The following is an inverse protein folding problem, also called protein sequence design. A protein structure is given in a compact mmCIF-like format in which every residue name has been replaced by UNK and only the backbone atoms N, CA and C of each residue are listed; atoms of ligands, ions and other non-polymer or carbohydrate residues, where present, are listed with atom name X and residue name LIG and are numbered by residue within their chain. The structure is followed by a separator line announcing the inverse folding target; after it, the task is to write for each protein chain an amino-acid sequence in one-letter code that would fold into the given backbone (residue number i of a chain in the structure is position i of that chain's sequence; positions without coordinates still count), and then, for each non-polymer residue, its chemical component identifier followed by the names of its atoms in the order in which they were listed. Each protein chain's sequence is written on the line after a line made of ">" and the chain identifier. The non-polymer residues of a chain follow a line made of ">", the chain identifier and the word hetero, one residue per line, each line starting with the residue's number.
data_IF_878131227478
#
_entry.id   IF_878131227478
#
_cell.length_a   1.000
_cell.length_b   1.000
_cell.length_c   1.000
_cell.angle_alpha   90.00
_cell.angle_beta   90.00
_cell.angle_gamma   90.00
#
_symmetry.space_group_name_H-M   'P 1'
#
loop_
_entity.id
_entity.type
_entity.pdbx_description
1 polymer ?
#
# COMPACT_ATOMS: atom_id res chain seq x y z
N UNK A 1 -12.28 -8.91 6.70
CA UNK A 1 -12.94 -7.49 7.19
C UNK A 1 -12.03 -6.25 6.20
N UNK A 2 -12.73 -5.14 6.17
CA UNK A 2 -12.13 -5.13 4.87
C UNK A 2 -13.95 -4.58 3.63
N UNK A 3 -13.84 -5.07 2.60
CA UNK A 3 -15.24 -5.21 1.78
C UNK A 3 -16.08 -5.40 3.20
N UNK A 4 -16.34 -6.16 3.92
CA UNK A 4 -17.80 -5.98 5.11
C UNK A 4 -18.06 -4.97 5.93
N UNK A 5 -17.18 -4.06 5.62
CA UNK A 5 -16.59 -2.81 6.77
C UNK A 5 -17.75 -2.11 7.36
N UNK A 6 -19.35 -1.69 6.67
CA UNK A 6 -20.43 -1.22 7.17
C UNK A 6 -21.28 -2.41 7.82
N UNK A 7 -21.15 -3.48 7.54
CA UNK A 7 -21.92 -4.35 8.94
C UNK A 7 -21.08 -4.56 10.50
N UNK A 8 -19.46 -4.67 10.00
CA UNK A 8 -18.77 -4.46 11.25
C UNK A 8 -19.63 -3.47 12.01
N UNK A 9 -18.81 -2.29 11.50
CA UNK A 9 -19.56 -0.98 12.26
C UNK A 9 -20.84 -1.17 12.83
N UNK A 10 -21.67 -1.56 11.94
CA UNK A 10 -23.31 -2.13 12.70
C UNK A 10 -22.90 -2.64 13.66
N UNK A 11 -22.30 -3.75 14.09
CA UNK A 11 -22.29 -4.86 14.60
C UNK A 11 -21.52 -3.81 16.24
N UNK A 12 -20.45 -3.20 16.07
CA UNK A 12 -19.76 -2.74 17.09
C UNK A 12 -20.35 -1.66 17.91
N UNK A 13 -21.48 -1.02 17.12
CA UNK A 13 -22.35 0.17 17.71
C UNK A 13 -23.62 -0.93 18.79
N UNK A 14 -23.94 -1.70 17.87
CA UNK A 14 -24.86 -2.16 18.72
C UNK A 14 -23.88 -3.16 20.19
N UNK A 15 -22.84 -3.33 19.91
CA UNK A 15 -21.92 -4.07 20.93
C UNK A 15 -21.40 -3.61 22.40
N UNK A 16 -20.96 -1.58 21.48
CA UNK A 16 -20.78 -0.81 22.68
C UNK A 16 -22.01 -0.54 23.45
N UNK A 17 -23.22 -1.39 23.49
CA UNK A 17 -24.34 -0.78 24.34
C UNK A 17 -24.22 -2.06 25.54
N UNK A 18 -23.13 -2.92 25.49
CA UNK A 18 -22.89 -4.27 26.54
C UNK A 18 -21.92 -4.36 27.18
N UNK A 19 -21.67 -4.22 28.26
CA UNK A 19 -20.25 -4.26 28.96
C UNK A 19 -19.85 -5.54 28.70
N UNK A 20 -18.71 -5.46 27.54
CA UNK A 20 -18.60 -7.01 27.19
C UNK A 20 -17.17 -7.14 28.08
N UNK A 21 -16.96 -8.36 28.45
CA UNK A 21 -16.19 -9.28 29.52
C UNK A 21 -15.18 -9.73 28.93
N UNK A 22 -15.65 -10.89 28.08
CA UNK A 22 -14.94 -11.96 27.58
C UNK A 22 -15.44 -11.73 25.31
N UNK A 23 -14.37 -12.15 24.86
CA UNK A 23 -14.74 -12.18 23.18
C UNK A 23 -14.17 -13.80 23.08
N UNK A 24 -14.98 -14.70 22.87
CA UNK A 24 -14.85 -15.90 22.40
C UNK A 24 -14.51 -16.46 20.58
N UNK A 25 -13.53 -15.96 19.97
CA UNK A 25 -13.74 -16.32 18.69
C UNK A 25 -14.07 -17.42 18.17
N UNK A 26 -13.94 -18.15 17.26
CA UNK A 26 -14.22 -18.98 16.38
C UNK A 26 -12.64 -19.73 16.49
N UNK A 27 -11.67 -18.56 15.50
CA UNK A 27 -10.56 -19.03 15.80
C UNK A 27 -9.67 -17.88 16.49
N UNK A 28 -8.48 -18.53 16.73
CA UNK A 28 -7.29 -17.79 17.91
C UNK A 28 -8.15 -18.06 19.14
N UNK A 29 -7.11 -17.14 20.02
CA UNK A 29 -7.21 -17.04 21.62
C UNK A 29 -8.41 -16.29 22.03
N UNK A 30 -8.57 -17.12 23.13
CA UNK A 30 -10.38 -16.86 23.97
C UNK A 30 -9.77 -15.22 24.43
N UNK A 31 -10.46 -13.68 24.41
CA UNK A 31 -10.03 -12.71 25.06
C UNK A 31 -10.36 -12.37 26.07
N UNK A 32 -9.82 -12.20 27.29
CA UNK A 32 -10.42 -12.24 28.77
C UNK A 32 -9.65 -10.57 29.22
N UNK A 33 -8.45 -10.01 28.29
CA UNK A 33 -8.08 -8.73 28.40
C UNK A 33 -7.53 -7.85 27.80
N UNK A 34 -7.46 -6.83 28.15
CA UNK A 34 -7.39 -5.74 26.66
C UNK A 34 -8.08 -5.79 25.25
N UNK A 35 -9.37 -5.84 25.97
CA UNK A 35 -10.53 -6.15 24.27
C UNK A 35 -10.56 -4.92 23.61
N UNK A 36 -10.00 -3.90 24.78
CA UNK A 36 -9.98 -2.14 23.86
C UNK A 36 -9.05 -2.42 22.49
N UNK A 37 -7.71 -3.14 22.10
CA UNK A 37 -7.06 -3.34 21.33
C UNK A 37 -7.89 -4.03 20.44
N UNK A 38 -8.28 -4.70 20.42
CA UNK A 38 -8.85 -5.80 19.55
C UNK A 38 -10.37 -5.53 18.94
N UNK A 39 -10.96 -4.16 19.33
CA UNK A 39 -11.98 -3.62 19.22
C UNK A 39 -11.62 -2.06 18.20
N UNK A 40 -10.68 -1.91 18.72
CA UNK A 40 -9.80 -0.27 18.00
C UNK A 40 -9.74 -1.25 16.66
N UNK A 41 -8.66 -1.95 16.37
CA UNK A 41 -8.34 -2.93 14.70
C UNK A 41 -9.37 -2.94 14.17
N UNK A 42 -10.49 -3.44 14.91
CA UNK A 42 -11.74 -3.86 14.04
C UNK A 42 -12.63 -2.33 13.71
N UNK A 43 -12.49 -1.42 14.89
CA UNK A 43 -13.17 -0.17 14.05
C UNK A 43 -12.48 0.67 12.98
N UNK A 44 -10.71 0.27 13.06
CA UNK A 44 -10.03 1.24 11.97
C UNK A 44 -10.26 0.62 10.99
N UNK A 45 -9.49 -0.82 10.92
CA UNK A 45 -10.02 -1.76 9.44
C UNK A 45 -11.08 -1.96 8.70
N UNK A 46 -12.37 -1.66 9.60
CA UNK A 46 -13.79 -1.82 8.66
C UNK A 46 -14.12 -0.22 8.08
N UNK A 47 -13.40 0.66 8.68
CA UNK A 47 -13.19 1.91 8.27
C UNK A 47 -12.35 2.17 6.78
N UNK A 48 -11.46 1.09 7.30
CA UNK A 48 -10.42 1.97 6.04
C UNK A 48 -9.50 2.50 6.47
N UNK A 49 -9.07 3.31 8.01
CA UNK A 49 -8.35 4.13 8.67
C UNK A 49 -7.48 3.22 8.41
N UNK A 50 -6.09 3.52 7.72
CA UNK A 50 -4.63 3.37 8.04
C UNK A 50 -4.37 3.50 9.87
N UNK A 51 -3.61 1.75 10.16
CA UNK A 51 -2.94 2.16 11.58
C UNK A 51 -2.03 3.02 11.93
N UNK A 52 -1.08 3.16 10.90
CA UNK A 52 0.18 4.28 10.97
C UNK A 52 0.22 5.49 9.78
N UNK A 53 0.71 6.32 9.91
CA UNK A 53 0.58 6.96 9.28
C UNK A 53 2.43 6.60 8.64
N UNK A 54 2.61 6.49 7.18
CA UNK A 54 4.19 5.93 6.67
C UNK A 54 3.71 5.39 5.21
N UNK A 55 4.90 5.36 4.54
CA UNK A 55 5.20 4.81 3.47
C UNK A 55 5.42 3.28 3.21
N UNK A 56 4.60 2.44 1.93
CA UNK A 56 4.83 1.36 2.14
C UNK A 56 5.32 1.48 0.42
N UNK A 57 7.00 1.00 0.07
CA UNK A 57 7.15 0.86 -1.10
C UNK A 57 6.83 -0.99 -1.52
N UNK A 58 6.35 -0.95 -2.51
CA UNK A 58 6.24 -2.29 -3.19
C UNK A 58 6.63 -2.58 -4.67
N UNK A 59 7.51 -3.46 -4.48
CA UNK A 59 8.26 -2.95 -5.52
C UNK A 59 8.03 -4.64 -6.39
N UNK A 60 8.54 -5.11 -7.99
CA UNK A 60 8.69 -5.86 -8.65
C UNK A 60 9.72 -5.59 -9.58
N UNK A 61 10.57 -6.28 -9.41
CA UNK A 61 12.06 -6.65 -10.23
C UNK A 61 12.42 -7.69 -10.71
N UNK A 62 12.69 -7.80 -11.70
CA UNK A 62 13.55 -8.34 -12.59
C UNK A 62 15.24 -8.88 -12.55
N UNK A 63 15.80 -7.38 -12.56
CA UNK A 63 17.23 -7.83 -12.41
C UNK A 63 17.61 -6.76 -11.70
N UNK A 64 17.28 -6.44 -10.67
CA UNK A 64 17.62 -5.33 -9.55
C UNK A 64 17.68 -3.94 -9.60
N UNK A 65 17.67 -3.47 -10.75
CA UNK A 65 17.28 -2.24 -11.05
C UNK A 65 16.39 -1.37 -10.37
N UNK A 66 15.02 -1.92 -10.69
CA UNK A 66 13.54 -0.82 -9.76
C UNK A 66 14.25 -1.53 -8.22
N UNK A 67 14.59 -2.38 -7.62
CA UNK A 67 15.01 -2.36 -6.10
C UNK A 67 15.69 -1.57 -6.12
N UNK A 68 16.67 -1.17 -6.55
CA UNK A 68 17.95 0.08 -6.61
C UNK A 68 16.82 1.08 -6.45
N UNK A 69 16.27 1.47 -7.31
CA UNK A 69 15.33 2.52 -7.39
C UNK A 69 14.47 2.83 -5.91
N UNK A 70 13.66 1.85 -5.61
CA UNK A 70 12.77 1.48 -4.35
C UNK A 70 13.99 1.96 -3.30
N UNK A 71 15.02 1.16 -3.17
CA UNK A 71 15.43 1.24 -1.99
C UNK A 71 16.32 2.89 -2.29
N UNK A 72 16.62 4.00 -3.26
CA UNK A 72 17.31 5.18 -2.89
C UNK A 72 15.76 6.03 -2.52
N UNK A 73 14.60 5.37 -3.71
CA UNK A 73 13.25 6.82 -2.93
C UNK A 73 13.70 6.62 -1.14
N UNK A 74 13.76 5.39 -0.75
CA UNK A 74 13.51 4.83 0.76
C UNK A 74 14.00 6.12 1.36
N UNK A 75 15.55 6.10 0.63
CA UNK A 75 16.35 6.72 1.43
C UNK A 75 16.22 8.18 1.19
N UNK A 76 15.84 8.33 0.84
CA UNK A 76 14.97 10.32 0.20
C UNK A 76 14.11 10.94 0.88
N UNK A 77 12.88 9.40 1.15
CA UNK A 77 12.22 10.17 2.12
C UNK A 77 12.48 9.72 3.49
N UNK A 78 13.39 9.13 4.22
CA UNK A 78 14.46 8.79 5.41
C UNK A 78 14.94 10.24 5.33
N UNK A 79 15.92 10.90 4.30
CA UNK A 79 16.64 12.20 4.70
C UNK A 79 15.58 13.26 4.67
N UNK A 80 14.52 13.06 4.10
CA UNK A 80 13.54 14.21 4.23
C UNK A 80 12.52 14.22 5.55
N UNK A 81 13.09 13.52 6.32
CA UNK A 81 12.41 12.94 7.62
C UNK A 81 11.34 11.58 7.43
N UNK A 82 11.12 11.48 7.10
CA UNK A 82 9.88 9.98 7.17
C UNK A 82 10.87 9.07 7.56
N UNK A 83 10.47 8.33 8.73
CA UNK A 83 11.08 7.62 9.53
C UNK A 83 10.29 6.21 8.94
N UNK A 84 8.79 6.38 9.07
CA UNK A 84 8.31 5.11 8.49
C UNK A 84 8.00 4.19 7.26
N UNK A 85 9.46 4.13 6.32
CA UNK A 85 9.08 3.62 5.68
C UNK A 85 9.53 1.90 5.39
N UNK A 86 8.91 1.29 4.87
CA UNK A 86 8.79 0.14 4.61
C UNK A 86 9.28 -0.76 3.02
N UNK A 87 10.04 -1.40 2.86
CA UNK A 87 10.37 -1.75 1.39
C UNK A 87 10.20 -3.41 1.12
N UNK A 88 8.89 -3.87 0.16
CA UNK A 88 8.45 -5.14 0.05
C UNK A 88 8.68 -5.31 -1.36
N UNK A 89 9.40 -6.62 -1.59
CA UNK A 89 9.36 -7.35 -3.00
C UNK A 89 8.45 -8.11 -3.26
N UNK A 90 7.39 -7.92 -4.10
CA UNK A 90 6.43 -8.73 -4.46
C UNK A 90 6.71 -10.45 -4.56
N UNK A 91 8.01 -10.65 -5.07
CA UNK A 91 8.29 -12.00 -5.67
C UNK A 91 8.43 -12.74 -4.63
N UNK A 92 9.22 -11.95 -3.54
CA UNK A 92 9.18 -12.57 -2.26
C UNK A 92 8.68 -13.16 -0.84
N UNK A 93 7.42 -11.81 -1.29
CA UNK A 93 6.69 -11.39 0.01
C UNK A 93 5.48 -11.87 -0.01
N UNK A 94 4.99 -12.83 1.16
CA UNK A 94 3.64 -13.49 0.53
C UNK A 94 2.60 -12.53 0.64
N UNK A 95 1.93 -12.84 -0.22
CA UNK A 95 0.35 -11.39 -0.45
C UNK A 95 -0.41 -11.21 0.52
N UNK A 96 -0.64 -12.26 1.82
CA UNK A 96 -1.48 -11.58 2.69
C UNK A 96 -0.65 -10.80 3.81
N UNK A 97 0.99 -10.90 3.78
CA UNK A 97 1.80 -10.11 4.19
C UNK A 97 1.75 -8.37 3.44
N UNK A 98 1.13 -8.17 1.90
CA UNK A 98 1.17 -7.18 1.48
C UNK A 98 -0.48 -6.54 1.67
N UNK A 99 -1.28 -7.15 1.93
CA UNK A 99 -2.40 -7.05 1.96
C UNK A 99 -2.66 -6.51 4.03
N UNK A 100 -1.76 -6.76 5.00
CA UNK A 100 -1.88 -6.54 6.02
C UNK A 100 -0.66 -5.24 5.85
N UNK A 101 0.22 -5.38 5.09
CA UNK A 101 0.94 -3.69 5.40
C UNK A 101 0.01 -2.86 4.72
N UNK A 102 -0.79 -2.77 3.76
CA UNK A 102 -1.73 -1.99 3.10
C UNK A 102 -2.57 -1.32 4.08
N UNK A 103 -3.25 -2.51 4.90
CA UNK A 103 -3.76 -2.12 5.81
C UNK A 103 -3.49 -1.30 6.97
N UNK A 104 -2.01 -1.35 7.12
CA UNK A 104 -1.48 -0.82 8.52
C UNK A 104 -1.30 0.48 7.78
N UNK A 105 -0.43 0.78 6.81
CA UNK A 105 0.18 2.33 6.47
C UNK A 105 -1.14 3.41 5.38
N UNK A 106 -0.59 4.66 5.42
CA UNK A 106 -1.32 5.69 4.84
C UNK A 106 -1.16 5.23 3.10
N UNK A 107 0.21 4.98 3.09
CA UNK A 107 0.49 5.96 1.92
C UNK A 107 1.32 4.44 1.15
N UNK A 108 1.33 4.46 0.09
CA UNK A 108 1.64 2.92 -0.62
C UNK A 108 2.51 3.67 -2.10
N UNK A 109 3.62 3.07 -2.50
CA UNK A 109 4.39 3.36 -4.01
C UNK A 109 4.54 2.19 -4.78
N UNK A 110 3.83 2.43 -5.68
CA UNK A 110 3.96 0.95 -6.41
C UNK A 110 5.01 1.22 -7.68
N UNK A 111 6.33 -0.09 -7.06
CA UNK A 111 7.35 0.09 -8.46
C UNK A 111 7.47 -0.85 -8.70
N UNK A 112 7.10 -0.35 -10.21
CA UNK A 112 6.68 -1.39 -11.13
C UNK A 112 7.53 -1.79 -12.36
N UNK A 113 8.29 -3.19 -12.56
CA UNK A 113 8.57 -2.93 -13.89
C UNK A 113 7.27 -3.52 -14.99
N UNK A 114 7.44 -2.80 -16.24
CA UNK A 114 6.41 -3.48 -17.30
C UNK A 114 7.17 -4.80 -17.86
N UNK A 115 5.97 -5.64 -17.94
CA UNK A 115 6.53 -7.18 -18.22
C UNK A 115 5.25 -7.78 -19.30
N UNK A 116 6.16 -7.85 -20.79
CA UNK A 116 5.08 -8.18 -21.56
C UNK A 116 4.30 -7.93 -22.13
N UNK A 117 4.37 -6.43 -22.11
CA UNK A 117 3.25 -4.85 -22.13
C UNK A 117 2.35 -4.90 -21.18
N UNK A 118 2.19 -5.82 -20.30
CA UNK A 118 1.30 -5.98 -18.76
C UNK A 118 2.27 -5.49 -17.17
N UNK A 119 1.58 -5.96 -16.60
CA UNK A 119 2.31 -6.23 -15.09
C UNK A 119 3.02 -7.32 -15.09
N UNK A 120 3.69 -7.04 -13.91
CA UNK A 120 4.92 -8.80 -13.58
C UNK A 120 3.89 -9.33 -12.76
N UNK A 121 3.31 -10.81 -12.73
CA UNK A 121 2.78 -11.48 -12.63
C UNK A 121 1.92 -11.04 -10.93
N UNK A 122 3.06 -11.42 -9.94
CA UNK A 122 3.35 -11.25 -8.62
C UNK A 122 2.61 -9.66 -8.07
N UNK A 123 2.72 -8.67 -9.09
CA UNK A 123 2.07 -7.63 -8.92
C UNK A 123 0.59 -7.43 -9.36
N UNK A 124 0.67 -8.34 -10.15
CA UNK A 124 -0.68 -8.24 -10.90
C UNK A 124 -1.60 -9.02 -9.72
N UNK A 125 -1.38 -10.41 -9.29
CA UNK A 125 -1.83 -10.89 -8.11
C UNK A 125 -2.12 -9.63 -7.12
N UNK A 126 -1.27 -9.17 -6.27
CA UNK A 126 -1.56 -8.06 -5.17
C UNK A 126 -2.60 -6.93 -6.07
N UNK A 127 -2.27 -6.67 -6.85
CA UNK A 127 -3.59 -5.61 -6.84
C UNK A 127 -5.07 -6.22 -7.65
N UNK A 128 -5.08 -7.46 -7.88
CA UNK A 128 -6.23 -8.55 -7.94
C UNK A 128 -7.08 -8.36 -6.37
N UNK A 129 -5.61 -8.88 -5.47
CA UNK A 129 -6.26 -8.47 -4.16
C UNK A 129 -7.00 -7.47 -3.31
N UNK A 130 -5.89 -6.51 -3.63
CA UNK A 130 -6.51 -5.05 -3.05
C UNK A 130 -8.34 -4.61 -3.71
N UNK A 131 -8.71 -5.14 -5.17
CA UNK A 131 -9.63 -4.96 -5.82
C UNK A 131 -10.84 -5.87 -4.77
N UNK A 132 -10.17 -7.51 -4.75
CA UNK A 132 -11.04 -8.20 -4.00
C UNK A 132 -11.72 -7.98 -2.63
N UNK A 133 -11.13 -7.17 -1.53
CA UNK A 133 -11.11 -6.49 -0.61
C UNK A 133 -11.49 -5.09 -0.49
N UNK A 134 -11.58 -4.70 -1.90
CA UNK A 134 -12.11 -3.43 -1.98
C UNK A 134 -11.67 -2.34 -1.49
N UNK A 135 -9.98 -2.02 -1.51
CA UNK A 135 -9.17 -1.28 -0.20
C UNK A 135 -9.50 0.00 -1.39
N UNK A 136 -9.08 1.19 -0.69
CA UNK A 136 -9.72 2.39 -0.63
C UNK A 136 -9.07 3.37 0.52
N UNK A 137 -9.19 4.87 0.49
CA UNK A 137 -8.48 5.70 1.28
C UNK A 137 -6.98 5.60 1.42
N UNK A 138 -6.25 5.28 0.35
CA UNK A 138 -4.94 5.65 0.32
C UNK A 138 -4.68 6.12 -0.63
N UNK A 139 -3.81 6.93 -0.16
CA UNK A 139 -2.41 8.26 -1.29
C UNK A 139 -1.59 6.88 -1.74
N UNK A 140 -1.29 6.94 -3.52
CA UNK A 140 -0.71 5.91 -3.86
C UNK A 140 0.29 6.91 -5.21
N UNK A 141 1.53 6.84 -4.86
CA UNK A 141 2.43 7.42 -6.12
C UNK A 141 3.19 6.06 -6.86
N UNK A 142 3.32 6.06 -7.69
CA UNK A 142 4.14 5.40 -9.08
C UNK A 142 5.61 5.55 -9.34
N UNK A 143 6.14 4.49 -9.38
CA UNK A 143 7.76 4.01 -10.19
C UNK A 143 7.03 3.65 -11.45
N UNK A 144 7.22 3.81 -12.69
CA UNK A 144 7.90 2.92 -13.21
C UNK A 144 9.09 2.29 -13.74
N UNK A 145 9.46 1.20 -14.47
CA UNK A 145 10.63 0.78 -15.22
C UNK A 145 9.93 -0.10 -16.75
N UNK A 146 11.21 0.40 -17.55
CA UNK A 146 11.07 -0.44 -18.77
C UNK A 146 11.73 0.20 -19.74
N UNK A 147 12.35 -0.77 -20.97
CA UNK A 147 13.28 -1.17 -21.85
C UNK A 147 12.73 -0.21 -23.02
N UNK A 148 11.66 -1.08 -23.62
CA UNK A 148 11.29 -0.99 -25.10
C UNK A 148 9.86 0.04 -25.12
N UNK A 149 8.96 -0.62 -24.28
CA UNK A 149 7.62 0.20 -24.01
C UNK A 149 7.37 0.35 -22.64
N UNK A 150 7.49 1.02 -21.80
CA UNK A 150 7.26 1.22 -20.61
C UNK A 150 5.42 1.62 -20.40
N UNK A 151 5.33 0.66 -19.58
CA UNK A 151 3.27 0.62 -19.46
C UNK A 151 2.93 0.42 -18.03
N UNK A 152 4.01 -0.04 -17.27
CA UNK A 152 3.42 -0.33 -16.09
C UNK A 152 2.97 0.68 -15.16
N UNK A 153 3.24 1.99 -15.13
CA UNK A 153 3.01 2.93 -14.22
C UNK A 153 1.47 3.66 -14.99
N UNK A 154 0.96 3.33 -15.93
CA UNK A 154 -0.17 3.97 -16.91
C UNK A 154 -1.32 2.59 -16.18
N UNK A 155 -0.55 1.49 -16.29
CA UNK A 155 -1.52 0.64 -16.07
C UNK A 155 -1.87 0.42 -14.39
N UNK A 156 -1.01 0.78 -13.60
CA UNK A 156 -1.57 0.62 -12.07
C UNK A 156 -2.30 2.18 -11.88
N UNK A 157 -1.87 3.35 -12.60
CA UNK A 157 -2.81 4.21 -12.71
C UNK A 157 -4.38 3.81 -12.98
N UNK A 158 -4.42 2.80 -14.21
CA UNK A 158 -6.24 2.85 -14.29
C UNK A 158 -6.41 2.53 -13.82
N UNK A 159 -5.70 0.76 -12.99
CA UNK A 159 -6.09 0.27 -11.80
C UNK A 159 -6.69 1.28 -10.69
N UNK A 160 -6.28 1.96 -10.29
CA UNK A 160 -6.31 2.39 -9.27
C UNK A 160 -7.15 3.29 -9.28
N UNK A 161 -7.52 4.12 -10.63
CA UNK A 161 -8.79 5.40 -10.64
C UNK A 161 -10.11 4.70 -11.05
N UNK A 162 -10.08 3.51 -11.74
CA UNK A 162 -11.10 2.84 -12.19
C UNK A 162 -12.20 1.31 -11.44
N UNK A 163 -10.80 0.88 -10.56
CA UNK A 163 -11.36 -0.45 -9.58
C UNK A 163 -11.38 -0.25 -8.70
N UNK A 164 -10.47 0.60 -7.83
CA UNK A 164 -10.82 1.10 -6.64
C UNK A 164 -11.57 2.18 -6.09
N UNK A 165 -12.10 2.69 -5.04
CA UNK A 165 -12.38 4.07 -4.84
C UNK A 165 -11.81 4.79 -4.01
N UNK A 166 -12.38 5.88 -3.73
CA UNK A 166 -11.32 6.75 -3.18
C UNK A 166 -9.91 6.35 -2.77
N UNK A 167 -9.12 6.05 -3.73
CA UNK A 167 -8.11 5.79 -3.97
C UNK A 167 -7.31 7.38 -4.55
N UNK A 168 -6.33 8.35 -4.23
CA UNK A 168 -5.50 9.65 -4.24
C UNK A 168 -4.37 9.09 -5.16
N UNK A 169 -4.40 8.85 -6.23
CA UNK A 169 -3.11 8.46 -6.91
C UNK A 169 -2.23 10.13 -7.41
N UNK A 170 -0.95 9.83 -6.81
CA UNK A 170 -0.08 11.09 -6.66
C UNK A 170 -0.16 11.87 -8.84
N UNK A 171 0.15 12.76 -9.06
CA UNK A 171 0.70 13.33 -10.57
C UNK A 171 1.56 12.85 -10.44
N UNK A 172 2.77 13.33 -9.93
CA UNK A 172 4.58 13.44 -9.68
C UNK A 172 4.31 11.41 -10.03
N UNK A 173 5.59 10.91 -10.73
CA UNK A 173 5.54 9.91 -11.28
C UNK A 173 7.12 9.97 -11.98
N UNK A 174 7.68 8.56 -11.22
CA UNK A 174 9.31 8.30 -12.16
C UNK A 174 9.19 7.23 -12.83
N UNK A 175 9.54 7.19 -14.38
CA UNK A 175 9.92 6.67 -15.54
C UNK A 175 11.48 6.33 -15.66
N UNK A 176 11.79 4.74 -15.17
CA UNK A 176 12.92 4.51 -15.50
C UNK A 176 13.36 3.85 -17.00
N UNK A 177 14.09 4.20 -18.10
CA UNK A 177 14.82 3.48 -18.82
C UNK A 177 15.75 2.46 -18.37
N UNK A 178 15.22 0.98 -17.93
CA UNK A 178 16.16 -0.19 -17.81
C UNK A 178 16.76 0.25 -16.37
N UNK A 179 17.09 1.38 -15.57
CA UNK A 179 17.97 2.09 -14.62
C UNK A 179 17.82 3.03 -14.05
N UNK A 180 17.80 3.09 -12.72
CA UNK A 180 18.01 4.74 -12.12
C UNK A 180 19.38 5.01 -12.55
N UNK A 181 19.27 6.38 -13.16
CA UNK A 181 20.50 7.25 -13.45
C UNK A 181 20.22 8.44 -13.10
N UNK A 182 21.51 9.22 -12.60
CA UNK A 182 21.74 10.25 -11.82
C UNK A 182 20.49 11.50 -12.29
N UNK A 183 20.22 11.72 -13.86
CA UNK A 183 19.28 12.37 -14.97
C UNK A 183 18.04 11.95 -14.12
N UNK A 184 17.94 11.09 -13.34
CA UNK A 184 16.24 10.96 -12.68
C UNK A 184 16.41 11.47 -10.93
N UNK A 185 17.25 11.95 -10.17
CA UNK A 185 17.34 12.61 -9.40
C UNK A 185 16.41 13.75 -9.24
N UNK A 186 16.26 14.61 -9.42
CA UNK A 186 15.33 15.93 -9.44
C UNK A 186 13.81 15.03 -9.43
N UNK A 187 13.64 13.81 -10.42
CA UNK A 187 11.87 13.49 -10.50
C UNK A 187 11.66 12.44 -9.14
N UNK A 188 13.23 11.72 -8.63
CA UNK A 188 13.45 11.45 -7.03
C UNK A 188 12.60 12.50 -6.01
N UNK A 189 13.75 13.14 -6.18
CA UNK A 189 13.29 14.03 -5.12
C UNK A 189 11.69 15.00 -5.04
N UNK A 190 11.44 15.10 -6.22
CA UNK A 190 9.98 15.92 -6.24
C UNK A 190 8.73 15.12 -5.99
N UNK A 191 8.90 13.65 -6.10
CA UNK A 191 8.18 12.24 -5.70
C UNK A 191 8.11 12.14 -4.46
N UNK A 192 9.46 12.28 -3.86
CA UNK A 192 9.44 11.76 -2.20
C UNK A 192 8.93 13.24 -1.82
N UNK A 193 9.08 14.29 -2.07
CA UNK A 193 8.25 15.60 -1.41
C UNK A 193 7.11 15.73 -1.86
N UNK A 194 6.33 14.97 -3.00
CA UNK A 194 5.10 15.00 -3.32
C UNK A 194 4.16 14.00 -2.04
N UNK A 195 4.91 13.06 -1.76
CA UNK A 195 4.41 11.66 -0.95
C UNK A 195 4.34 12.32 0.50
N UNK A 196 5.15 13.68 0.49
CA UNK A 196 5.50 14.06 1.76
C UNK A 196 4.26 15.16 2.54
N UNK A 197 4.28 15.96 1.02
CA UNK A 197 2.83 16.96 1.55
C UNK A 197 1.87 16.30 1.15
N UNK A 198 1.58 15.22 1.02
CA UNK A 198 -0.05 14.21 1.45
C UNK A 198 -0.30 13.94 2.70
N UNK A 199 0.96 13.89 3.32
CA UNK A 199 0.49 13.55 4.72
C UNK A 199 0.08 14.21 5.63
N UNK A 200 0.25 15.40 5.19
CA UNK A 200 -0.13 16.79 6.31
C UNK A 200 -1.02 16.51 6.51
#
# INVERSE_FOLDING_TARGET
>A
MGKYGPHVQALLKKAGTIDIKIICPLHGPVWRSNLGYFLEKYDKWSRYEPEEKGVMIVYSSMYGNTEAAAGVLAARLAEKGMTNVWVYDVSSTHLSKLVSETFRLSHIVFAAVTYNLGLFPPMQSYLDDLKALRMRNRTVAIVENGSWACRSGSLIRDFMEHELKNITVLDEQVSLNSALHEENAPEMDTLAGSILASMK
#
